data_IF_026878744261
#
_entry.id   IF_026878744261
#
_cell.length_a   1.000
_cell.length_b   1.000
_cell.length_c   1.000
_cell.angle_alpha   90.00
_cell.angle_beta   90.00
_cell.angle_gamma   90.00
#
_symmetry.space_group_name_H-M   'P 1'
#
loop_
_entity.id
_entity.type
_entity.pdbx_description
1 polymer ?
#
# COMPACT_ATOMS: atom_id res chain seq x y z
N UNK A 1 28.29 -28.47 8.22
CA UNK A 1 27.74 -29.15 8.01
C UNK A 1 27.35 -29.62 6.75
N UNK A 2 27.67 -31.04 6.51
CA UNK A 2 27.58 -31.93 5.19
C UNK A 2 26.54 -30.75 3.98
N UNK A 3 26.91 -30.40 2.75
CA UNK A 3 25.84 -29.32 2.29
C UNK A 3 24.52 -30.13 1.67
N UNK A 4 24.56 -31.66 1.44
CA UNK A 4 23.24 -32.07 1.48
C UNK A 4 22.71 -32.36 2.66
N UNK A 5 23.08 -32.49 4.04
CA UNK A 5 22.08 -32.44 4.45
C UNK A 5 21.70 -31.42 5.08
N UNK A 6 22.31 -29.87 4.48
CA UNK A 6 21.75 -28.13 5.26
C UNK A 6 20.47 -28.29 3.83
N UNK A 7 20.85 -28.49 2.95
CA UNK A 7 19.57 -28.42 1.41
C UNK A 7 18.67 -29.63 1.49
N UNK A 8 18.15 -30.54 2.52
CA UNK A 8 17.72 -31.58 2.83
C UNK A 8 16.94 -30.48 3.96
N UNK A 9 17.42 -30.40 5.40
CA UNK A 9 17.01 -29.55 6.37
C UNK A 9 16.38 -28.31 5.45
N UNK A 10 16.72 -27.22 4.79
CA UNK A 10 16.27 -26.04 4.24
C UNK A 10 14.81 -26.90 3.63
N UNK A 11 15.09 -27.55 2.68
CA UNK A 11 13.46 -28.27 1.96
C UNK A 11 12.22 -28.35 3.05
N UNK A 12 12.77 -29.34 4.23
CA UNK A 12 12.10 -29.49 5.54
C UNK A 12 11.01 -28.38 5.87
N UNK A 13 12.23 -27.65 5.82
CA UNK A 13 11.80 -26.09 6.95
C UNK A 13 10.41 -25.48 5.93
N UNK A 14 11.20 -25.51 4.19
CA UNK A 14 9.89 -24.51 3.49
C UNK A 14 8.88 -25.57 3.23
N UNK A 15 8.78 -26.53 3.22
CA UNK A 15 7.69 -27.36 3.44
C UNK A 15 6.80 -27.43 4.91
N UNK A 16 7.43 -27.15 6.09
CA UNK A 16 6.78 -26.84 7.21
C UNK A 16 5.66 -25.38 7.26
N UNK A 17 6.75 -24.37 6.77
CA UNK A 17 6.28 -23.22 6.93
C UNK A 17 4.70 -23.08 5.89
N UNK A 18 4.97 -23.48 4.47
CA UNK A 18 3.61 -24.33 3.63
C UNK A 18 2.56 -24.59 3.84
N UNK A 19 2.59 -25.43 5.08
CA UNK A 19 1.83 -25.84 5.34
C UNK A 19 1.20 -25.26 7.14
N UNK A 20 1.74 -24.31 7.33
CA UNK A 20 1.76 -23.22 8.09
C UNK A 20 1.56 -23.57 9.81
N UNK A 21 2.71 -24.59 9.44
CA UNK A 21 3.59 -25.23 10.92
C UNK A 21 4.36 -24.10 11.55
N UNK A 22 4.76 -24.18 13.22
CA UNK A 22 5.63 -23.24 13.46
C UNK A 22 7.16 -23.80 13.04
N UNK A 23 7.79 -22.84 12.70
CA UNK A 23 9.49 -23.18 12.99
C UNK A 23 10.11 -22.16 13.48
N UNK A 24 11.09 -23.35 14.57
CA UNK A 24 11.73 -22.58 15.62
C UNK A 24 13.11 -21.79 15.19
N UNK A 25 12.86 -20.82 16.07
CA UNK A 25 14.21 -19.70 15.23
C UNK A 25 15.59 -20.50 15.61
N UNK A 26 16.14 -21.22 16.01
CA UNK A 26 17.50 -22.28 16.51
C UNK A 26 17.13 -23.34 15.23
N UNK A 27 16.06 -23.43 14.77
CA UNK A 27 15.93 -24.20 13.60
C UNK A 27 16.60 -23.22 12.41
N UNK A 28 16.13 -22.14 12.09
CA UNK A 28 16.66 -21.08 11.15
C UNK A 28 17.99 -21.14 11.62
N UNK A 29 18.53 -20.80 12.70
CA UNK A 29 19.68 -20.05 12.77
C UNK A 29 20.57 -21.30 12.52
N UNK A 30 20.50 -22.42 12.45
CA UNK A 30 21.03 -23.65 12.27
C UNK A 30 21.79 -23.77 11.03
N UNK A 31 20.70 -23.36 10.03
CA UNK A 31 20.22 -23.20 8.87
C UNK A 31 20.98 -21.24 7.72
N UNK A 32 20.51 -20.90 8.38
CA UNK A 32 21.03 -19.21 8.04
C UNK A 32 21.58 -18.70 8.81
N UNK A 33 22.46 -19.45 9.51
CA UNK A 33 23.32 -18.59 10.58
C UNK A 33 23.06 -17.46 11.21
N UNK A 34 24.04 -16.97 11.86
CA UNK A 34 23.28 -15.56 12.65
C UNK A 34 23.24 -14.35 11.65
N UNK A 35 24.14 -14.55 10.48
CA UNK A 35 24.00 -13.30 9.58
C UNK A 35 22.37 -13.38 8.76
N UNK A 36 22.07 -14.41 8.45
CA UNK A 36 20.81 -14.73 8.02
C UNK A 36 19.46 -13.81 8.85
N UNK A 37 19.99 -14.91 10.32
CA UNK A 37 18.95 -14.49 11.03
C UNK A 37 19.08 -12.96 11.46
N UNK A 38 20.07 -11.93 11.24
CA UNK A 38 19.91 -10.57 11.23
C UNK A 38 19.63 -9.51 10.28
N UNK A 39 19.74 -10.74 9.36
CA UNK A 39 18.81 -10.08 8.03
C UNK A 39 17.13 -10.39 7.75
N UNK A 40 17.01 -11.02 8.71
CA UNK A 40 15.41 -11.52 9.15
C UNK A 40 14.87 -10.55 9.84
N UNK A 41 15.51 -10.60 10.96
CA UNK A 41 15.42 -9.44 11.67
C UNK A 41 15.22 -7.94 11.35
N UNK A 42 15.72 -7.45 10.47
CA UNK A 42 16.01 -6.08 9.64
C UNK A 42 14.92 -6.21 8.62
N UNK A 43 14.71 -7.31 7.85
CA UNK A 43 13.42 -6.86 7.27
C UNK A 43 12.57 -6.84 7.56
N UNK A 44 12.09 -7.44 8.73
CA UNK A 44 10.84 -7.98 9.49
C UNK A 44 10.71 -6.69 10.23
N UNK A 45 11.52 -6.30 10.45
CA UNK A 45 11.48 -4.58 11.24
C UNK A 45 10.94 -3.45 10.13
N UNK A 46 11.83 -3.84 8.88
CA UNK A 46 11.15 -2.57 7.94
C UNK A 46 9.66 -2.60 7.32
N UNK A 47 9.51 -4.40 7.52
CA UNK A 47 7.92 -4.30 7.09
C UNK A 47 7.00 -3.72 7.70
N UNK A 48 7.45 -4.32 9.28
CA UNK A 48 6.39 -3.45 10.90
C UNK A 48 6.84 -2.02 10.54
N UNK A 49 7.38 -1.47 10.27
CA UNK A 49 7.31 0.28 10.01
C UNK A 49 6.58 0.45 8.57
N UNK A 50 6.83 0.09 7.43
CA UNK A 50 6.12 0.32 6.59
C UNK A 50 4.52 0.01 6.76
N UNK A 51 4.19 -0.55 7.74
CA UNK A 51 2.75 -0.68 7.82
C UNK A 51 2.35 0.42 9.16
N UNK A 52 3.55 0.86 9.39
CA UNK A 52 2.77 2.15 10.69
C UNK A 52 2.90 3.70 9.73
N UNK A 53 3.82 3.16 8.70
CA UNK A 53 4.24 4.78 7.60
C UNK A 53 3.09 5.13 7.18
N UNK A 54 2.90 6.37 7.35
CA UNK A 54 1.94 7.53 6.13
C UNK A 54 2.37 8.59 6.12
N UNK A 55 2.45 8.66 4.29
CA UNK A 55 3.20 9.93 4.16
C UNK A 55 2.70 10.91 4.81
N UNK A 56 3.48 12.27 5.06
CA UNK A 56 2.64 13.40 5.78
C UNK A 56 1.47 14.34 5.14
N UNK A 57 2.32 14.03 3.67
CA UNK A 57 1.31 14.66 2.50
C UNK A 57 -0.38 14.35 2.27
N UNK A 58 -0.18 12.86 2.69
CA UNK A 58 -1.60 11.77 3.18
C UNK A 58 -2.12 12.51 4.44
N UNK A 59 -1.59 12.81 5.07
CA UNK A 59 -1.70 12.92 6.35
C UNK A 59 -2.37 14.64 6.85
N UNK A 60 -1.34 15.46 6.13
CA UNK A 60 -2.08 16.81 6.05
C UNK A 60 -3.27 16.60 5.32
N UNK A 61 -3.57 15.88 4.23
CA UNK A 61 -4.58 15.83 3.41
C UNK A 61 -6.33 15.30 4.40
N UNK A 62 -5.49 14.13 4.88
CA UNK A 62 -6.80 13.68 5.59
C UNK A 62 -6.93 14.49 6.74
N UNK A 63 -6.41 15.46 7.25
CA UNK A 63 -6.50 16.48 8.71
C UNK A 63 -7.12 17.56 7.73
N UNK A 64 -7.30 17.97 6.88
CA UNK A 64 -8.17 19.12 5.98
C UNK A 64 -9.32 18.46 5.71
N UNK A 65 -9.52 17.24 5.04
CA UNK A 65 -11.30 16.37 4.56
C UNK A 65 -11.25 16.52 5.82
N UNK A 66 -11.36 15.68 7.10
CA UNK A 66 -11.46 15.86 8.32
C UNK A 66 -12.24 17.23 8.63
N UNK A 67 -11.60 18.51 8.25
CA UNK A 67 -12.21 19.70 9.18
C UNK A 67 -13.20 19.59 7.87
N UNK A 68 -13.28 19.45 6.38
CA UNK A 68 -14.17 19.90 5.93
C UNK A 68 -15.40 19.05 6.30
N UNK A 69 -15.46 17.66 6.97
CA UNK A 69 -16.50 16.85 7.17
C UNK A 69 -17.26 17.37 8.36
N UNK A 70 -16.29 18.16 9.46
CA UNK A 70 -17.35 18.67 10.53
C UNK A 70 -18.55 19.44 10.60
N UNK A 71 -17.49 20.74 8.79
CA UNK A 71 -18.40 21.73 8.68
C UNK A 71 -19.73 20.62 7.95
N UNK A 72 -19.61 19.85 7.29
CA UNK A 72 -20.58 19.13 6.30
C UNK A 72 -21.54 18.77 7.27
N UNK A 73 -21.20 18.05 8.71
CA UNK A 73 -22.42 17.36 9.56
C UNK A 73 -22.67 18.34 9.99
N UNK A 74 -21.82 19.57 10.69
CA UNK A 74 -22.96 20.82 11.08
C UNK A 74 -23.87 21.65 10.10
N UNK A 75 -23.88 21.23 9.09
CA UNK A 75 -24.20 21.81 7.90
C UNK A 75 -25.74 20.88 8.13
N UNK A 76 -25.48 19.66 7.98
CA UNK A 76 -26.83 18.38 7.80
C UNK A 76 -27.66 18.86 9.51
N UNK A 77 -26.64 18.81 10.67
CA UNK A 77 -27.41 18.81 11.76
C UNK A 77 -28.45 20.07 12.34
N UNK A 78 -27.69 21.29 10.99
CA UNK A 78 -28.81 22.68 11.35
C UNK A 78 -29.81 22.76 10.23
N UNK A 79 -29.71 21.92 8.82
CA UNK A 79 -30.58 21.54 7.92
C UNK A 79 -31.96 20.26 9.10
N UNK A 80 -31.53 19.82 9.67
CA UNK A 80 -32.30 18.63 10.79
C UNK A 80 -33.10 19.71 11.31
N UNK A 81 -32.57 20.75 12.14
CA UNK A 81 -33.42 21.74 13.06
C UNK A 81 -34.13 22.95 11.94
N UNK A 82 -34.28 22.60 10.91
CA UNK A 82 -35.02 23.82 10.20
C UNK A 82 -34.19 25.13 9.97
N UNK A 83 -32.69 25.44 10.84
CA UNK A 83 -32.16 27.08 10.35
C UNK A 83 -31.50 26.51 8.78
N UNK A 84 -32.29 26.72 8.01
CA UNK A 84 -31.82 26.67 6.73
C UNK A 84 -30.60 27.82 6.57
N UNK A 85 -30.32 28.77 6.76
CA UNK A 85 -29.70 29.89 6.42
C UNK A 85 -27.98 29.25 6.79
N UNK A 86 -27.88 28.75 8.30
CA UNK A 86 -26.75 28.42 8.62
C UNK A 86 -26.15 26.99 8.36
N UNK A 87 -27.22 26.59 7.35
CA UNK A 87 -26.91 25.02 6.93
C UNK A 87 -26.33 25.03 5.77
N UNK A 88 -26.82 26.48 5.38
CA UNK A 88 -25.86 26.83 3.67
C UNK A 88 -24.92 27.12 4.16
N UNK A 89 -25.06 28.22 4.94
CA UNK A 89 -23.03 28.72 5.37
C UNK A 89 -22.00 27.52 5.98
N UNK A 90 -22.78 26.49 6.97
CA UNK A 90 -21.62 25.60 7.14
C UNK A 90 -21.22 24.80 5.76
N UNK A 91 -22.37 24.11 4.94
CA UNK A 91 -22.23 23.71 4.09
C UNK A 91 -20.98 24.59 2.25
N UNK A 92 -21.20 25.99 2.47
CA UNK A 92 -20.34 26.72 1.47
C UNK A 92 -19.09 26.48 2.08
N UNK A 93 -18.90 26.29 3.76
CA UNK A 93 -17.82 26.48 4.29
C UNK A 93 -17.13 24.90 4.24
N UNK A 94 -17.80 23.75 4.21
CA UNK A 94 -17.63 22.47 3.71
C UNK A 94 -16.78 21.98 2.47
N UNK A 95 -17.07 22.91 1.67
CA UNK A 95 -16.96 22.75 0.36
C UNK A 95 -15.83 23.77 -0.40
N UNK A 96 -15.84 24.49 0.51
CA UNK A 96 -14.25 25.58 0.38
C UNK A 96 -13.35 24.64 1.07
N UNK A 97 -13.13 24.08 2.31
CA UNK A 97 -12.75 23.32 2.70
C UNK A 97 -12.08 21.92 1.98
N UNK A 98 -13.01 21.41 1.65
CA UNK A 98 -12.74 20.33 0.63
C UNK A 98 -12.23 20.12 -0.88
N UNK A 99 -12.72 21.66 -1.12
CA UNK A 99 -11.95 21.48 -2.64
C UNK A 99 -10.11 22.29 -2.52
N UNK A 100 -10.29 22.91 -1.40
CA UNK A 100 -8.93 22.78 -0.94
C UNK A 100 -7.69 22.06 -0.38
N UNK A 101 -8.64 20.83 -0.12
CA UNK A 101 -8.21 19.55 0.63
C UNK A 101 -7.63 18.46 -0.80
N UNK A 102 -8.84 18.82 -1.93
CA UNK A 102 -8.51 18.09 -3.02
C UNK A 102 -7.62 18.60 -4.15
N UNK A 103 -7.73 19.87 -4.06
CA UNK A 103 -6.47 20.61 -4.94
C UNK A 103 -5.49 20.32 -4.44
N UNK A 104 -4.77 20.51 -3.31
CA UNK A 104 -3.69 20.12 -2.31
C UNK A 104 -3.37 18.65 -2.80
N UNK A 105 -4.17 17.61 -2.89
CA UNK A 105 -4.12 16.46 -2.89
C UNK A 105 -3.79 16.43 -4.42
N UNK A 106 -4.26 16.72 -5.25
CA UNK A 106 -3.56 16.60 -6.69
C UNK A 106 -2.62 16.94 -6.95
N UNK A 107 -2.18 18.29 -6.43
CA UNK A 107 -1.05 19.13 -6.56
C UNK A 107 0.37 17.49 -6.21
N UNK A 108 0.08 17.02 -4.90
CA UNK A 108 0.86 16.47 -4.14
C UNK A 108 1.41 14.83 -5.04
N UNK A 109 0.20 14.47 -5.29
CA UNK A 109 -0.11 13.12 -6.29
C UNK A 109 0.54 13.31 -7.53
N UNK A 110 0.50 14.67 -8.29
CA UNK A 110 1.17 14.97 -9.68
C UNK A 110 2.49 15.09 -9.44
N UNK A 111 3.03 15.84 -8.30
CA UNK A 111 4.35 15.69 -8.32
C UNK A 111 5.02 14.20 -7.62
N UNK A 112 4.45 13.63 -6.99
CA UNK A 112 4.84 12.08 -6.22
C UNK A 112 3.75 11.35 -6.83
N UNK A 113 3.44 10.77 -7.97
CA UNK A 113 2.62 9.55 -8.46
C UNK A 113 2.07 8.32 -7.15
N UNK A 114 3.50 7.98 -6.80
CA UNK A 114 3.67 6.85 -5.97
C UNK A 114 2.27 7.35 -4.55
N UNK A 115 2.42 8.07 -4.13
CA UNK A 115 1.19 8.69 -3.16
C UNK A 115 -0.63 8.39 -3.82
N UNK A 116 -1.17 8.11 -5.05
CA UNK A 116 -2.04 7.26 -5.07
C UNK A 116 -2.25 5.97 -4.57
N UNK A 117 -1.50 5.47 -4.33
CA UNK A 117 -1.56 3.96 -3.97
C UNK A 117 -2.15 4.18 -1.97
N UNK A 118 -2.06 5.11 -2.02
CA UNK A 118 -2.77 5.77 -0.38
C UNK A 118 -3.89 6.50 -0.40
N UNK A 119 -4.71 6.42 -1.52
CA UNK A 119 -5.85 6.65 -1.28
C UNK A 119 -6.79 5.46 -2.09
N UNK A 120 -8.52 5.98 -1.81
CA UNK A 120 -9.14 4.63 -1.98
C UNK A 120 -9.68 5.07 -3.30
N UNK A 121 -9.98 6.43 -4.16
CA UNK A 121 -10.12 7.12 -4.99
C UNK A 121 -9.20 7.91 -6.08
N UNK A 122 -8.91 7.81 -7.34
CA UNK A 122 -8.32 8.70 -8.12
C UNK A 122 -9.03 9.96 -7.96
N UNK A 123 -7.90 11.30 -8.76
CA UNK A 123 -8.04 12.10 -8.18
C UNK A 123 -7.12 13.16 -9.46
N UNK A 124 -6.56 12.18 -10.70
CA UNK A 124 -6.10 12.60 -11.94
C UNK A 124 -7.14 13.69 -12.63
N UNK A 125 -6.39 14.49 -13.47
CA UNK A 125 -7.27 15.01 -14.33
C UNK A 125 -8.17 14.65 -15.17
N UNK A 126 -9.38 14.91 -15.43
CA UNK A 126 -10.44 14.77 -16.16
C UNK A 126 -11.01 13.99 -15.03
N UNK A 127 -11.00 13.43 -13.70
CA UNK A 127 -11.75 12.98 -12.52
C UNK A 127 -12.06 14.13 -12.03
N UNK A 128 -13.87 13.70 -11.44
CA UNK A 128 -14.49 14.87 -11.00
C UNK A 128 -14.45 13.75 -9.70
N UNK A 129 -14.10 14.86 -8.36
CA UNK A 129 -14.77 14.59 -7.26
C UNK A 129 -15.51 15.15 -6.54
N UNK A 130 -16.79 14.31 -5.84
CA UNK A 130 -17.63 14.75 -5.10
C UNK A 130 -17.36 15.49 -3.83
N UNK A 131 -17.60 16.49 -3.59
CA UNK A 131 -17.39 17.03 -2.42
C UNK A 131 -18.12 16.75 -0.76
N UNK A 132 -18.36 15.57 -0.69
CA UNK A 132 -19.63 14.64 -0.15
C UNK A 132 -18.80 13.67 0.97
N UNK A 133 -19.28 13.36 2.63
CA UNK A 133 -18.79 12.57 2.95
C UNK A 133 -18.92 10.94 2.26
N UNK A 134 -19.15 10.78 1.37
CA UNK A 134 -19.45 9.60 0.44
C UNK A 134 -18.29 9.67 -1.32
N UNK A 135 -18.23 10.53 -1.86
CA UNK A 135 -17.69 11.03 -2.52
C UNK A 135 -15.97 11.30 -2.74
N UNK A 136 -15.70 11.94 -1.08
CA UNK A 136 -14.13 12.31 -1.51
C UNK A 136 -13.21 11.63 -0.99
N UNK A 137 -12.40 11.43 -1.75
CA UNK A 137 -10.86 10.31 -1.73
C UNK A 137 -10.65 10.26 -0.19
N UNK A 138 -10.27 9.24 0.40
CA UNK A 138 -9.89 9.05 1.84
C UNK A 138 -8.47 8.20 1.84
N UNK A 139 -8.11 8.25 2.84
CA UNK A 139 -6.23 7.29 3.08
C UNK A 139 -7.02 5.85 3.03
N UNK A 140 -6.40 4.78 2.84
CA UNK A 140 -6.93 3.56 2.81
C UNK A 140 -7.02 2.94 4.15
N UNK A 141 -6.20 3.69 5.00
CA UNK A 141 -6.27 3.56 6.27
C UNK A 141 -7.31 4.24 7.26
N UNK A 142 -7.87 5.33 6.98
CA UNK A 142 -9.37 5.68 6.94
C UNK A 142 -10.27 4.62 7.41
N UNK A 143 -11.10 4.66 8.55
CA UNK A 143 -12.05 4.00 8.90
C UNK A 143 -13.14 4.89 8.17
N UNK A 144 -13.55 4.33 7.07
CA UNK A 144 -14.99 4.67 6.37
C UNK A 144 -15.82 3.75 5.94
N UNK A 145 -16.95 3.55 5.89
CA UNK A 145 -18.25 2.63 5.70
C UNK A 145 -17.86 3.00 3.70
N UNK A 146 -17.37 3.07 3.31
CA UNK A 146 -17.16 3.12 1.58
C UNK A 146 -15.57 2.86 1.30
N UNK A 147 -14.69 1.91 2.14
CA UNK A 147 -13.83 1.27 1.45
C UNK A 147 -13.93 0.23 0.45
N UNK A 148 -13.47 0.85 -0.54
CA UNK A 148 -12.82 -0.28 -1.75
C UNK A 148 -12.09 -0.58 -1.31
N UNK A 149 -11.50 -1.92 -1.10
CA UNK A 149 -10.64 -3.18 -0.15
C UNK A 149 -9.39 -3.01 -1.40
N UNK A 150 -8.70 -1.95 -1.04
CA UNK A 150 -7.64 -1.49 -1.04
C UNK A 150 -6.56 -1.97 0.09
N UNK A 151 -6.42 -3.16 0.85
CA UNK A 151 -5.50 -3.14 1.62
C UNK A 151 -4.10 -3.77 1.12
N UNK A 152 -2.99 -2.75 1.52
CA UNK A 152 -1.74 -3.20 0.86
C UNK A 152 -1.28 -4.53 1.05
N UNK A 153 -0.95 -5.63 0.67
CA UNK A 153 -0.19 -6.51 0.83
C UNK A 153 0.48 -6.99 2.20
N UNK A 154 0.23 -7.59 2.91
CA UNK A 154 1.28 -7.47 4.32
C UNK A 154 1.62 -8.50 4.24
N UNK A 155 3.14 -8.46 4.16
CA UNK A 155 4.17 -10.09 4.38
C UNK A 155 4.46 -10.39 5.51
N UNK A 156 3.96 -11.63 6.02
CA UNK A 156 3.87 -12.28 7.11
C UNK A 156 5.64 -12.39 7.44
N UNK A 157 5.55 -12.34 8.89
CA UNK A 157 7.70 -13.15 9.21
C UNK A 157 7.76 -14.26 8.92
N UNK A 158 6.71 -15.14 8.70
CA UNK A 158 6.99 -16.92 7.83
C UNK A 158 7.18 -16.06 6.40
N UNK A 159 6.17 -15.69 5.48
CA UNK A 159 6.59 -15.47 4.53
C UNK A 159 8.05 -14.80 3.75
N UNK A 160 9.32 -13.88 4.62
CA UNK A 160 10.32 -13.34 4.74
C UNK A 160 11.06 -14.87 4.73
N UNK A 161 10.70 -15.62 5.93
CA UNK A 161 11.40 -16.33 6.54
C UNK A 161 11.66 -17.87 5.52
N UNK A 162 10.43 -17.97 4.59
CA UNK A 162 10.18 -18.85 3.59
C UNK A 162 11.49 -18.13 2.38
N UNK A 163 10.68 -17.33 1.68
CA UNK A 163 11.96 -16.16 1.14
C UNK A 163 13.74 -16.32 1.40
N UNK A 164 13.87 -16.22 2.34
CA UNK A 164 15.27 -16.02 2.70
C UNK A 164 16.12 -17.62 2.69
N UNK A 165 15.02 -18.69 3.23
CA UNK A 165 15.25 -20.34 2.92
C UNK A 165 15.51 -20.80 1.53
N UNK A 166 14.78 -19.90 0.39
CA UNK A 166 14.68 -20.17 -0.87
C UNK A 166 15.81 -19.76 -1.48
N UNK A 167 16.07 -18.74 -1.04
CA UNK A 167 17.38 -18.26 -1.80
C UNK A 167 18.90 -18.87 -1.06
N UNK A 168 18.60 -19.34 0.05
CA UNK A 168 19.93 -19.89 0.85
C UNK A 168 20.14 -21.32 -0.23
N UNK A 169 18.84 -21.80 -0.43
CA UNK A 169 18.71 -22.73 -1.13
C UNK A 169 19.38 -23.16 -2.65
N UNK A 170 18.94 -21.52 -3.33
CA UNK A 170 19.56 -21.21 -4.78
C UNK A 170 20.74 -21.44 -4.14
N UNK A 171 21.49 -20.76 -3.29
CA UNK A 171 22.94 -20.60 -3.58
C UNK A 171 23.40 -21.91 -3.29
N UNK A 172 23.14 -23.26 -2.73
CA UNK A 172 23.45 -24.37 -2.18
C UNK A 172 23.71 -24.97 -3.29
N UNK A 173 22.62 -25.21 -4.09
CA UNK A 173 22.48 -25.81 -5.23
C UNK A 173 22.95 -25.65 -6.36
N UNK A 174 23.86 -24.34 -6.17
CA UNK A 174 24.79 -23.56 -7.51
C UNK A 174 23.71 -23.11 -8.87
N UNK A 175 22.17 -23.15 -8.47
CA UNK A 175 21.57 -21.74 -9.42
C UNK A 175 22.22 -20.64 -9.52
N UNK A 176 22.75 -19.90 -10.52
CA UNK A 176 22.98 -18.67 -10.13
C UNK A 176 21.75 -18.19 -9.30
N UNK A 177 21.98 -17.00 -7.80
CA UNK A 177 20.54 -16.51 -7.59
C UNK A 177 19.87 -16.06 -8.57
N UNK A 178 18.61 -16.24 -8.44
CA UNK A 178 18.06 -15.22 -9.18
C UNK A 178 17.95 -13.97 -9.18
N UNK A 179 19.07 -12.99 -10.02
CA UNK A 179 19.09 -11.43 -9.29
C UNK A 179 17.74 -11.02 -9.48
N UNK A 180 18.10 -10.07 -8.12
CA UNK A 180 16.72 -9.30 -7.93
C UNK A 180 17.38 -8.31 -9.17
N UNK A 181 16.88 -8.59 -10.59
CA UNK A 181 16.32 -7.57 -11.59
C UNK A 181 15.58 -6.71 -11.10
N UNK A 182 15.71 -5.67 -10.61
CA UNK A 182 15.44 -4.74 -10.23
C UNK A 182 13.47 -4.62 -9.97
N UNK A 183 12.99 -4.61 -9.07
CA UNK A 183 11.97 -3.64 -9.43
C UNK A 183 12.56 -2.34 -9.28
N UNK A 184 12.84 -2.17 -10.70
CA UNK A 184 12.89 -0.83 -11.45
C UNK A 184 11.52 -0.42 -11.59
N UNK A 185 10.75 -0.12 -11.92
CA UNK A 185 9.37 0.70 -12.39
C UNK A 185 9.50 0.67 -13.45
N UNK A 186 8.91 -0.16 -14.49
CA UNK A 186 8.62 -0.21 -15.59
C UNK A 186 9.08 0.84 -16.55
N UNK A 187 10.32 1.01 -17.19
CA UNK A 187 10.62 1.52 -18.44
C UNK A 187 9.91 0.74 -19.62
N UNK A 188 8.97 2.05 -19.87
CA UNK A 188 8.39 1.82 -21.45
C UNK A 188 8.44 0.39 -21.72
N UNK A 189 7.66 -0.50 -22.05
CA UNK A 189 7.53 -0.86 -23.21
C UNK A 189 6.61 -0.04 -23.88
N UNK A 190 8.04 -0.14 -25.26
CA UNK A 190 7.18 0.53 -26.51
C UNK A 190 6.52 -0.06 -27.22
N UNK A 191 4.83 0.36 -27.20
CA UNK A 191 3.64 -0.06 -27.64
C UNK A 191 3.84 0.14 -29.12
N UNK A 192 3.96 -0.74 -29.96
CA UNK A 192 4.33 -0.67 -31.40
C UNK A 192 2.73 -0.59 -31.80
N UNK A 193 2.06 0.38 -32.49
CA UNK A 193 1.49 0.90 -32.48
C UNK A 193 1.06 0.60 -34.00
N UNK A 194 1.93 -0.45 -35.05
CA UNK A 194 1.50 -0.81 -36.37
C UNK A 194 0.91 -1.76 -36.35
N UNK A 195 -0.10 -2.42 -35.39
CA UNK A 195 -1.00 -3.66 -35.60
C UNK A 195 -2.26 -3.89 -35.92
N UNK A 196 -2.46 -2.43 -35.37
CA UNK A 196 -3.82 -1.19 -35.86
C UNK A 196 -4.44 -1.10 -36.75
N UNK A 197 -4.63 -2.29 -38.08
CA UNK A 197 -5.30 -1.66 -39.53
C UNK A 197 -6.73 -2.62 -39.45
N UNK A 198 -7.46 -2.08 -38.49
CA UNK A 198 -8.72 -2.40 -38.72
C UNK A 198 -10.18 -1.56 -38.23
N UNK A 199 -9.90 -0.27 -38.16
CA UNK A 199 -10.92 0.38 -38.35
C UNK A 199 -11.32 1.21 -39.59
N UNK A 200 -12.21 0.97 -40.36
CA UNK A 200 -13.00 1.88 -41.39
C UNK A 200 -13.94 2.77 -40.81
N UNK A 201 -14.35 3.33 -41.19
CA UNK A 201 -15.21 5.11 -40.67
C UNK A 201 -16.20 4.85 -40.52
#
# INVERSE_FOLDING_TARGET
MNNLKKIKRIKTLIDRLEKNQSVTRGSLTRVLGEVGIRSLDKQWGLELKSRTYKPKEIVEYSERVRRGLIYYALGDKQSLKGDGYKARNSFHKAESILENAVEYLREVVTTDSSLRLWIDRDVGFGVEVELCPVGIPRPVWSTSNYKSQCSLPKVTKRDLAREMLQTELEKLVGREPLELENLEFGTKRSFDISSFSGFKF
#
